data_IF_851192633906
#
_entry.id   IF_851192633906
#
_cell.length_a   1.000
_cell.length_b   1.000
_cell.length_c   1.000
_cell.angle_alpha   90.00
_cell.angle_beta   90.00
_cell.angle_gamma   90.00
#
_symmetry.space_group_name_H-M   'P 1'
#
loop_
_entity.id
_entity.type
_entity.pdbx_description
1 polymer ?
#
# COMPACT_ATOMS: atom_id res chain seq x y z
N UNK A 1 -20.78 -6.28 6.97
CA UNK A 1 -20.32 -4.63 7.02
C UNK A 1 -20.57 -4.32 5.82
N UNK A 2 -20.78 -2.98 5.20
CA UNK A 2 -21.12 -2.51 4.13
C UNK A 2 -19.54 -1.47 3.88
N UNK A 3 -19.38 -1.98 2.64
CA UNK A 3 -17.55 -1.35 2.25
C UNK A 3 -17.70 -0.11 2.47
N UNK A 4 -18.41 1.10 2.30
CA UNK A 4 -18.36 2.42 2.33
C UNK A 4 -18.10 2.62 3.92
N UNK A 5 -18.44 1.97 4.68
CA UNK A 5 -18.68 1.77 5.93
C UNK A 5 -17.31 1.21 6.71
N UNK A 6 -16.80 0.04 6.05
CA UNK A 6 -15.49 0.13 6.10
C UNK A 6 -14.10 0.77 5.95
N UNK A 7 -14.25 1.19 5.05
CA UNK A 7 -13.20 2.08 4.34
C UNK A 7 -13.16 3.49 5.28
N UNK A 8 -14.04 4.07 5.44
CA UNK A 8 -14.77 5.08 6.97
C UNK A 8 -14.50 4.65 7.79
N UNK A 9 -14.29 3.87 8.46
CA UNK A 9 -13.67 2.91 9.90
C UNK A 9 -12.24 3.28 9.29
N UNK A 10 -11.94 2.56 8.35
CA UNK A 10 -9.72 2.54 7.88
C UNK A 10 -9.62 3.98 8.06
N UNK A 11 -10.06 4.72 7.65
CA UNK A 11 -9.82 6.41 7.73
C UNK A 11 -9.89 6.43 8.99
N UNK A 12 -11.12 7.03 10.17
CA UNK A 12 -11.00 7.08 10.92
C UNK A 12 -10.49 6.50 12.63
N UNK A 13 -10.08 5.21 12.09
CA UNK A 13 -9.28 4.64 12.89
C UNK A 13 -7.49 5.05 12.76
N UNK A 14 -7.66 5.45 11.41
CA UNK A 14 -6.00 5.74 11.01
C UNK A 14 -5.38 4.53 10.30
N UNK A 15 -5.96 3.72 10.11
CA UNK A 15 -5.32 2.52 10.10
C UNK A 15 -5.48 2.22 8.35
N UNK A 16 -4.76 1.62 8.01
CA UNK A 16 -4.62 1.44 6.29
C UNK A 16 -5.34 0.09 5.98
N UNK A 17 -5.36 -0.82 6.80
CA UNK A 17 -6.07 -2.32 6.37
C UNK A 17 -6.38 -3.18 7.65
N UNK A 18 -6.98 -4.09 7.14
CA UNK A 18 -8.11 -4.64 8.48
C UNK A 18 -8.41 -6.40 7.87
N UNK A 19 -7.56 -6.81 9.43
CA UNK A 19 -8.50 -8.67 9.02
C UNK A 19 -10.06 -8.48 8.94
N UNK A 20 -10.31 -9.58 8.22
CA UNK A 20 -11.76 -9.71 7.91
C UNK A 20 -11.88 -10.93 8.64
N UNK A 21 -13.52 -11.20 9.27
CA UNK A 21 -13.63 -12.05 10.73
C UNK A 21 -14.88 -12.78 9.50
N UNK A 22 -15.33 -13.56 9.21
CA UNK A 22 -16.47 -14.55 8.46
C UNK A 22 -16.69 -15.19 9.65
N UNK A 23 -17.95 -14.71 10.11
CA UNK A 23 -18.76 -14.91 11.23
C UNK A 23 -19.29 -16.58 10.91
N UNK A 24 -19.76 -16.46 9.77
CA UNK A 24 -19.74 -18.54 9.77
C UNK A 24 -19.04 -19.52 9.39
N UNK A 25 -18.13 -19.08 9.57
CA UNK A 25 -16.38 -20.19 9.09
C UNK A 25 -16.11 -19.93 10.51
N UNK A 26 -16.43 -18.87 11.24
CA UNK A 26 -15.33 -18.34 12.44
C UNK A 26 -14.28 -18.59 12.27
N UNK A 27 -13.81 -17.55 11.25
CA UNK A 27 -12.66 -17.67 10.95
C UNK A 27 -12.21 -16.61 10.70
N UNK A 28 -10.95 -15.66 10.31
CA UNK A 28 -10.27 -14.60 9.44
C UNK A 28 -10.15 -15.39 7.79
N UNK A 29 -10.59 -14.70 7.05
CA UNK A 29 -11.01 -15.39 5.51
C UNK A 29 -9.97 -13.97 4.55
N UNK A 30 -9.66 -13.15 4.97
CA UNK A 30 -9.02 -12.09 4.22
C UNK A 30 -8.05 -10.88 4.61
N UNK A 31 -7.98 -10.05 3.94
CA UNK A 31 -7.39 -8.45 4.66
C UNK A 31 -8.47 -7.30 3.58
N UNK A 32 -8.85 -6.49 4.51
CA UNK A 32 -9.25 -5.40 3.41
C UNK A 32 -8.06 -4.15 3.29
N UNK A 33 -7.97 -3.59 2.47
CA UNK A 33 -6.93 -2.89 1.84
C UNK A 33 -7.19 -1.36 1.40
N UNK A 34 -6.02 -1.22 1.08
CA UNK A 34 -6.73 0.14 -0.01
C UNK A 34 -6.12 -0.01 -1.00
N UNK A 35 -5.88 -1.23 -1.76
CA UNK A 35 -5.64 -2.02 -2.59
C UNK A 35 -7.29 -2.30 -3.50
N UNK A 36 -8.09 -2.73 -2.75
CA UNK A 36 -9.53 -3.09 -2.62
C UNK A 36 -10.30 -1.96 -2.44
N UNK A 37 -10.22 -1.04 -2.31
CA UNK A 37 -10.34 0.63 -2.45
C UNK A 37 -10.38 0.83 -3.93
N UNK A 38 -8.99 0.98 -4.09
CA UNK A 38 -8.89 1.27 -5.63
C UNK A 38 -9.16 0.34 -7.02
N UNK A 39 -9.16 -1.06 -6.45
CA UNK A 39 -9.79 -1.65 -7.65
C UNK A 39 -11.05 -1.38 -7.55
N UNK A 40 -12.46 -1.06 -6.25
CA UNK A 40 -14.03 -1.13 -6.50
C UNK A 40 -13.87 0.07 -7.55
N UNK A 41 -12.96 1.48 -7.08
CA UNK A 41 -13.28 2.44 -8.04
C UNK A 41 -12.90 2.52 -9.01
N UNK A 42 -11.98 2.07 -9.77
CA UNK A 42 -11.18 0.83 -11.00
C UNK A 42 -12.53 0.55 -11.87
N UNK A 43 -13.15 -0.53 -11.22
CA UNK A 43 -14.34 -1.03 -11.82
C UNK A 43 -15.52 -0.17 -11.86
N UNK A 44 -16.07 0.00 -11.04
CA UNK A 44 -17.38 1.34 -10.95
C UNK A 44 -17.66 2.36 -11.50
N UNK A 45 -16.27 3.33 -11.45
CA UNK A 45 -16.49 4.62 -12.19
C UNK A 45 -16.14 4.54 -13.29
N UNK A 46 -17.64 5.42 -14.14
CA UNK A 46 -17.88 5.51 -15.29
C UNK A 46 -17.65 7.01 -15.45
N UNK A 47 -18.45 8.18 -14.82
CA UNK A 47 -17.84 9.65 -14.88
C UNK A 47 -18.80 10.46 -13.48
N UNK A 48 -17.48 11.61 -13.14
CA UNK A 48 -17.93 12.69 -12.14
C UNK A 48 -19.68 12.74 -11.78
N UNK A 49 -20.67 12.24 -13.11
CA UNK A 49 -22.49 12.85 -12.99
C UNK A 49 -22.84 11.23 -12.20
N UNK A 50 -22.23 10.65 -12.39
CA UNK A 50 -22.59 9.01 -11.91
C UNK A 50 -22.20 8.60 -10.61
N UNK A 51 -22.68 8.47 -9.55
CA UNK A 51 -22.76 7.92 -8.18
C UNK A 51 -22.08 6.48 -8.51
N UNK A 52 -21.20 6.07 -7.48
CA UNK A 52 -20.43 4.90 -7.16
C UNK A 52 -21.55 3.85 -6.86
N UNK A 53 -22.90 3.12 -6.68
CA UNK A 53 -23.75 2.62 -6.13
C UNK A 53 -23.38 1.78 -5.26
N UNK A 54 -22.33 0.55 -6.20
CA UNK A 54 -21.87 -0.06 -5.68
C UNK A 54 -20.81 -0.13 -4.26
N UNK A 55 -20.27 0.91 -4.38
CA UNK A 55 -19.51 1.28 -3.12
C UNK A 55 -20.32 1.07 -1.83
N UNK A 56 -21.37 1.97 -2.17
CA UNK A 56 -22.52 2.59 -0.98
C UNK A 56 -23.44 0.87 -0.78
N UNK A 57 -23.70 0.72 -1.48
CA UNK A 57 -25.18 -0.68 -1.08
C UNK A 57 -24.22 -2.33 -1.13
N UNK A 58 -22.40 -2.41 -1.79
CA UNK A 58 -22.14 -3.88 -1.66
C UNK A 58 -21.43 -4.06 0.04
N UNK A 59 -22.31 -5.04 0.35
CA UNK A 59 -21.19 -5.76 1.47
C UNK A 59 -19.03 -6.30 1.14
N UNK A 60 -18.69 -6.18 1.88
CA UNK A 60 -17.64 -7.14 1.89
C UNK A 60 -17.29 -8.51 1.32
N UNK A 61 -18.59 -8.95 2.45
CA UNK A 61 -18.45 -10.69 1.25
C UNK A 61 -18.72 -10.48 -0.34
N UNK A 62 -19.70 -9.95 -0.77
CA UNK A 62 -20.47 -9.55 -2.40
C UNK A 62 -18.95 -9.21 -3.04
N UNK A 63 -18.35 -8.02 -2.42
CA UNK A 63 -17.42 -7.59 -3.62
C UNK A 63 -16.33 -8.89 -3.23
N UNK A 64 -15.99 -9.27 -2.14
CA UNK A 64 -14.39 -10.22 -2.10
C UNK A 64 -15.13 -11.64 -3.40
N UNK A 65 -16.94 -12.40 -3.26
CA UNK A 65 -17.25 -12.99 -3.76
C UNK A 65 -16.74 -12.71 -5.25
N UNK A 66 -17.66 -11.94 -5.75
CA UNK A 66 -17.10 -11.35 -7.46
C UNK A 66 -15.77 -10.80 -7.60
N UNK A 67 -14.94 -10.45 -6.60
CA UNK A 67 -13.36 -10.45 -7.00
C UNK A 67 -12.56 -11.57 -7.05
N UNK A 68 -12.81 -12.45 -6.01
CA UNK A 68 -12.11 -13.94 -6.24
C UNK A 68 -12.65 -14.90 -6.66
N UNK A 69 -14.13 -14.59 -7.52
CA UNK A 69 -14.43 -15.35 -8.76
C UNK A 69 -12.72 -15.62 -9.70
N UNK A 70 -12.52 -14.99 -10.18
CA UNK A 70 -11.21 -14.60 -10.99
C UNK A 70 -10.02 -14.59 -10.66
N UNK A 71 -9.67 -14.89 -8.99
CA UNK A 71 -8.28 -15.42 -8.42
C UNK A 71 -8.75 -15.86 -7.15
N UNK A 72 -8.98 -16.93 -6.63
CA UNK A 72 -9.14 -17.75 -5.34
C UNK A 72 -7.75 -17.26 -4.58
N UNK A 73 -7.39 -16.85 -3.84
CA UNK A 73 -6.24 -16.50 -2.87
C UNK A 73 -6.24 -16.54 -1.05
N UNK A 74 -6.28 -17.60 -0.80
CA UNK A 74 -6.48 -17.74 0.89
C UNK A 74 -5.81 -16.67 1.93
N UNK A 75 -5.94 -16.28 3.13
CA UNK A 75 -5.64 -15.55 3.75
C UNK A 75 -4.20 -16.11 4.09
N UNK A 76 -3.07 -15.91 4.03
CA UNK A 76 -1.38 -15.52 4.48
C UNK A 76 -1.75 -14.93 5.28
N UNK A 77 -1.48 -15.69 6.67
CA UNK A 77 -0.78 -15.33 8.00
C UNK A 77 0.62 -15.84 8.49
N UNK A 78 1.02 -15.38 9.72
CA UNK A 78 1.86 -15.99 10.40
C UNK A 78 2.02 -16.45 11.64
N UNK A 79 2.42 -17.43 12.45
CA UNK A 79 2.26 -17.72 13.95
C UNK A 79 3.08 -16.83 14.71
N UNK A 80 2.79 -16.00 15.65
CA UNK A 80 3.46 -15.13 16.92
C UNK A 80 5.15 -16.20 17.01
N UNK A 81 5.18 -17.16 17.03
CA UNK A 81 6.36 -18.34 17.56
C UNK A 81 7.70 -17.90 15.87
N UNK A 82 6.77 -17.59 15.27
CA UNK A 82 7.66 -18.30 13.48
C UNK A 82 8.69 -17.06 13.67
N UNK A 83 9.86 -17.18 12.85
CA UNK A 83 11.27 -16.28 12.54
C UNK A 83 10.61 -15.09 11.81
N UNK A 84 11.38 -13.98 11.93
CA UNK A 84 11.24 -12.94 11.36
C UNK A 84 11.55 -13.15 9.86
N UNK A 85 12.61 -13.86 9.55
CA UNK A 85 12.80 -14.53 8.03
C UNK A 85 11.34 -14.97 7.57
N UNK A 86 11.15 -16.22 7.86
CA UNK A 86 9.43 -16.61 7.60
C UNK A 86 8.95 -15.58 7.12
N UNK A 87 8.72 -14.47 8.17
CA UNK A 87 7.95 -13.32 7.97
C UNK A 87 7.89 -12.60 6.99
N UNK A 88 9.38 -12.50 6.56
CA UNK A 88 9.95 -11.28 5.32
C UNK A 88 9.49 -12.10 3.79
N UNK A 89 9.54 -13.84 4.29
CA UNK A 89 9.57 -14.62 2.85
C UNK A 89 8.53 -14.77 2.48
N UNK A 90 7.69 -15.01 3.86
CA UNK A 90 6.00 -14.64 3.32
C UNK A 90 5.41 -13.44 2.52
N UNK A 91 5.95 -12.38 3.05
CA UNK A 91 5.11 -11.07 2.44
C UNK A 91 6.18 -10.72 0.93
N UNK A 92 6.99 -11.57 0.89
CA UNK A 92 8.09 -11.36 -0.71
C UNK A 92 7.14 -12.51 -1.85
N UNK A 93 7.09 -13.61 -1.12
CA UNK A 93 6.53 -14.87 -1.60
C UNK A 93 5.24 -14.37 -2.61
N UNK A 94 4.82 -14.35 -1.48
CA UNK A 94 3.05 -13.82 -1.84
C UNK A 94 2.90 -12.45 -2.17
N UNK A 95 3.90 -11.69 -2.61
CA UNK A 95 3.41 -10.28 -2.99
C UNK A 95 2.73 -9.69 -2.31
N UNK A 96 2.41 -9.20 -1.04
CA UNK A 96 1.79 -8.65 0.23
C UNK A 96 2.38 -7.96 1.23
N UNK A 97 1.92 -7.02 1.13
CA UNK A 97 2.24 -5.68 2.18
C UNK A 97 1.84 -5.70 3.54
N UNK A 98 1.10 -6.87 3.78
CA UNK A 98 0.37 -6.52 5.24
C UNK A 98 0.30 -8.23 5.46
N UNK A 99 1.05 -8.78 6.24
CA UNK A 99 1.22 -9.92 6.87
C UNK A 99 0.40 -10.15 8.11
N UNK A 100 -1.03 -10.56 9.02
CA UNK A 100 -1.62 -10.70 9.93
C UNK A 100 -0.83 -11.84 10.77
N UNK A 101 -0.53 -11.44 12.11
CA UNK A 101 0.13 -12.57 13.18
C UNK A 101 -1.19 -13.01 13.79
N UNK A 102 -1.51 -13.83 13.64
CA UNK A 102 -2.70 -15.03 14.52
C UNK A 102 -2.00 -15.94 15.03
N UNK A 103 -2.17 -15.72 16.65
CA UNK A 103 -2.67 -16.58 17.68
C UNK A 103 -3.07 -18.13 17.18
N UNK A 104 -2.14 -19.30 16.75
CA UNK A 104 -3.03 -20.60 16.74
C UNK A 104 -3.63 -21.30 17.61
N UNK A 105 -3.58 -21.06 18.82
CA UNK A 105 -4.27 -21.39 20.13
C UNK A 105 -5.63 -20.72 20.05
N UNK A 106 -5.29 -19.36 20.09
CA UNK A 106 -6.86 -18.58 20.58
C UNK A 106 -7.99 -18.05 19.59
N UNK A 107 -6.66 -18.12 17.88
CA UNK A 107 -7.60 -17.88 16.46
C UNK A 107 -7.68 -15.96 16.83
N UNK A 108 -6.65 -15.71 17.62
CA UNK A 108 -6.87 -13.97 18.04
C UNK A 108 -5.67 -13.50 16.92
N UNK A 109 -6.15 -12.18 16.05
CA UNK A 109 -5.06 -11.45 15.41
C UNK A 109 -4.37 -10.32 16.29
N UNK A 110 -3.18 -10.80 16.23
CA UNK A 110 -2.34 -9.61 17.21
C UNK A 110 -1.83 -8.83 16.99
N UNK A 111 -1.34 -9.11 15.53
CA UNK A 111 -0.65 -7.60 14.96
C UNK A 111 -0.87 -7.20 13.30
N UNK A 112 -0.40 -6.95 12.75
CA UNK A 112 -0.17 -6.67 11.14
C UNK A 112 0.93 -6.44 10.88
N UNK A 113 1.91 -7.21 10.48
CA UNK A 113 3.83 -7.02 10.01
C UNK A 113 3.23 -6.09 8.58
N UNK A 114 4.72 -5.68 8.55
CA UNK A 114 4.35 -4.75 7.13
C UNK A 114 6.04 -4.49 6.91
N UNK A 115 6.67 -4.56 5.95
CA UNK A 115 8.14 -4.35 5.00
C UNK A 115 8.62 -2.60 6.16
N UNK A 116 7.77 -1.95 6.26
CA UNK A 116 8.54 -0.82 7.45
C UNK A 116 8.46 -1.22 8.40
N UNK A 117 7.56 -2.03 8.93
CA UNK A 117 8.37 -2.34 10.39
C UNK A 117 8.87 -3.01 11.00
N UNK A 118 9.67 -4.37 10.04
CA UNK A 118 10.86 -5.06 9.62
C UNK A 118 11.75 -4.52 9.76
N UNK A 119 11.54 -3.43 8.86
CA UNK A 119 13.00 -2.55 7.85
C UNK A 119 13.33 -1.78 9.59
N UNK A 120 12.69 -1.57 10.20
CA UNK A 120 12.60 -0.48 11.74
C UNK A 120 12.95 -1.19 12.39
N UNK A 121 12.74 -2.41 12.89
CA UNK A 121 13.60 -3.36 13.87
C UNK A 121 14.69 -3.48 13.55
N UNK A 122 14.95 -4.31 12.11
CA UNK A 122 16.44 -4.29 11.85
C UNK A 122 17.02 -3.34 11.98
N UNK A 123 16.97 -2.02 11.88
CA UNK A 123 17.65 -0.58 11.72
C UNK A 123 17.87 -0.84 13.22
N UNK A 124 16.95 -0.83 13.76
CA UNK A 124 16.85 -0.46 15.67
C UNK A 124 18.36 -1.28 16.47
N UNK A 125 18.29 -2.54 15.73
CA UNK A 125 19.02 -3.98 16.72
C UNK A 125 20.06 -4.32 15.73
N UNK A 126 19.92 -3.88 14.45
CA UNK A 126 21.53 -3.98 13.43
C UNK A 126 22.59 -2.83 13.74
N UNK A 127 22.20 -1.53 14.36
CA UNK A 127 23.28 -0.86 14.37
C UNK A 127 23.96 -1.03 15.62
N UNK A 128 23.73 -2.15 16.25
CA UNK A 128 24.54 -2.75 18.10
C UNK A 128 25.60 -3.88 17.42
N UNK A 129 25.74 -4.19 16.02
CA UNK A 129 25.97 -5.46 15.37
C UNK A 129 26.63 -5.18 14.48
N UNK A 130 27.76 -6.23 14.04
CA UNK A 130 28.81 -6.08 12.46
C UNK A 130 27.98 -6.15 11.85
N UNK A 131 27.66 -4.96 10.55
CA UNK A 131 27.38 -4.96 9.46
C UNK A 131 27.97 -5.62 8.67
N UNK A 132 26.79 -6.40 7.81
CA UNK A 132 27.48 -7.18 6.50
C UNK A 132 28.33 -6.26 5.94
N UNK A 133 29.17 -6.87 4.55
CA UNK A 133 30.00 -5.74 4.42
C UNK A 133 29.26 -5.40 3.01
N UNK A 134 28.45 -6.15 2.46
CA UNK A 134 27.23 -5.39 1.33
C UNK A 134 26.42 -3.93 1.38
N UNK A 135 26.30 -4.33 3.34
CA UNK A 135 25.45 -2.64 3.64
C UNK A 135 26.42 -1.43 2.87
N UNK A 136 27.87 -1.89 2.69
CA UNK A 136 28.49 -0.30 2.43
C UNK A 136 28.81 -0.28 0.65
N UNK A 137 28.50 -0.96 -0.22
CA UNK A 137 28.35 -1.32 -1.19
C UNK A 137 27.08 -0.24 -1.82
N UNK A 138 27.15 0.32 -2.82
CA UNK A 138 26.38 1.14 -3.76
C UNK A 138 24.81 0.40 -4.27
N UNK A 139 23.70 1.26 -4.77
CA UNK A 139 22.82 0.83 -5.43
C UNK A 139 23.02 -0.34 -6.70
N UNK A 140 23.91 0.44 -7.43
CA UNK A 140 24.62 0.10 -8.67
C UNK A 140 25.13 -1.42 -8.74
N UNK A 141 25.90 -1.40 -8.10
CA UNK A 141 26.83 -2.34 -8.06
C UNK A 141 25.93 -3.92 -6.98
N UNK A 142 24.88 -3.54 -6.61
CA UNK A 142 23.70 -4.62 -5.32
C UNK A 142 23.07 -4.93 -6.84
N UNK A 143 22.96 -3.83 -7.61
CA UNK A 143 21.16 -4.03 -8.59
C UNK A 143 20.14 -4.65 -7.75
N UNK A 144 20.08 -3.16 -6.61
CA UNK A 144 18.60 -3.10 -5.67
C UNK A 144 17.93 -2.37 -6.49
N UNK A 145 16.67 -2.40 -7.08
CA UNK A 145 15.92 -1.01 -7.30
C UNK A 145 15.14 -1.86 -8.68
N UNK A 146 13.94 -0.70 -8.97
CA UNK A 146 13.65 -1.22 -10.81
C UNK A 146 14.09 -0.21 -11.49
N UNK A 147 14.87 0.03 -12.48
CA UNK A 147 15.66 1.14 -13.52
C UNK A 147 14.77 1.25 -14.87
N UNK A 148 14.24 0.41 -15.10
CA UNK A 148 13.58 0.13 -16.37
C UNK A 148 11.99 0.18 -16.26
N UNK A 149 11.58 0.56 -17.21
CA UNK A 149 9.71 0.73 -17.61
C UNK A 149 9.30 1.32 -16.34
N UNK A 150 9.40 2.21 -15.48
CA UNK A 150 9.03 2.97 -14.14
C UNK A 150 7.49 3.73 -14.67
N UNK A 151 6.77 3.07 -13.87
CA UNK A 151 5.74 4.09 -14.50
C UNK A 151 5.43 5.49 -13.26
N UNK A 152 5.20 6.11 -14.11
CA UNK A 152 4.56 7.79 -13.71
C UNK A 152 3.38 8.43 -14.05
N UNK A 153 3.37 9.40 -13.92
CA UNK A 153 2.34 10.25 -14.42
C UNK A 153 2.57 11.90 -14.07
N UNK A 154 1.84 12.01 -14.92
CA UNK A 154 2.18 14.36 -15.03
C UNK A 154 0.74 15.00 -13.82
N UNK A 155 1.31 15.87 -13.64
CA UNK A 155 0.98 16.75 -12.29
C UNK A 155 -0.78 16.98 -12.86
N UNK A 156 -1.39 17.14 -14.02
CA UNK A 156 -2.84 17.46 -14.95
C UNK A 156 -3.74 16.01 -14.96
N UNK A 157 -2.47 14.75 -14.75
CA UNK A 157 -3.29 13.22 -14.96
C UNK A 157 -4.15 12.91 -14.34
N UNK A 158 -5.55 12.69 -14.73
CA UNK A 158 -6.29 12.21 -13.89
C UNK A 158 -6.58 11.55 -12.83
N UNK A 159 -6.68 11.17 -11.88
CA UNK A 159 -6.92 10.30 -10.68
C UNK A 159 -7.28 8.94 -11.67
N UNK A 160 -8.24 8.39 -11.92
CA UNK A 160 -8.53 7.87 -12.42
C UNK A 160 -7.73 6.87 -13.83
N UNK A 161 -7.07 7.60 -14.36
CA UNK A 161 -5.78 7.02 -15.16
C UNK A 161 -4.61 6.84 -14.16
N UNK A 162 -4.49 7.14 -13.45
CA UNK A 162 -3.32 6.55 -11.78
C UNK A 162 -4.04 5.57 -11.40
N UNK A 163 -5.34 5.04 -11.08
CA UNK A 163 -6.05 4.00 -10.09
C UNK A 163 -5.73 2.99 -11.54
N UNK A 164 -6.03 3.26 -12.69
CA UNK A 164 -5.70 1.76 -13.57
C UNK A 164 -4.05 1.88 -13.95
N UNK A 165 -3.30 2.63 -13.53
CA UNK A 165 -1.68 2.07 -13.83
C UNK A 165 -1.54 1.20 -12.17
N UNK A 166 -2.29 1.73 -11.24
CA UNK A 166 -1.67 0.97 -9.45
C UNK A 166 -2.31 -0.84 -10.01
N UNK A 167 -3.85 -0.69 -10.89
CA UNK A 167 -4.21 -2.16 -11.48
C UNK A 167 -3.23 -2.50 -12.09
N UNK A 168 -3.11 -2.59 -13.11
CA UNK A 168 -2.17 -3.25 -14.16
C UNK A 168 -1.16 -3.45 -13.56
N UNK A 169 -0.23 -2.65 -13.08
CA UNK A 169 0.97 -2.44 -12.63
C UNK A 169 1.84 -2.99 -10.95
N UNK A 170 0.16 -3.40 -10.06
CA UNK A 170 0.67 -3.51 -8.81
C UNK A 170 1.49 -3.06 -8.35
N UNK A 171 2.21 -1.48 -8.30
CA UNK A 171 3.00 -0.82 -7.72
C UNK A 171 1.96 0.01 -6.64
N UNK A 172 3.09 0.38 -5.61
CA UNK A 172 2.44 0.95 -4.16
C UNK A 172 2.92 2.69 -4.51
N UNK A 173 2.98 3.01 -5.36
CA UNK A 173 2.97 4.50 -5.65
C UNK A 173 3.64 5.35 -7.67
N UNK A 174 3.59 6.01 -7.91
CA UNK A 174 3.76 7.04 -8.79
C UNK A 174 4.12 7.78 -8.18
N UNK A 175 5.78 8.23 -9.12
CA UNK A 175 6.38 9.82 -9.13
C UNK A 175 5.60 10.28 -10.42
N UNK A 176 5.15 12.13 -9.65
CA UNK A 176 4.96 12.61 -10.44
C UNK A 176 5.73 13.57 -10.83
N UNK A 177 5.98 13.55 -12.49
CA UNK A 177 7.35 14.05 -13.44
C UNK A 177 6.32 14.96 -13.95
N UNK A 178 7.26 16.49 -14.07
CA UNK A 178 7.58 17.10 -14.76
C UNK A 178 7.94 17.43 -16.45
N UNK A 179 7.38 18.37 -16.98
CA UNK A 179 7.81 18.20 -18.60
C UNK A 179 9.03 18.17 -19.08
N UNK A 180 9.77 18.72 -18.14
CA UNK A 180 11.34 18.39 -18.02
C UNK A 180 12.12 16.89 -17.70
N UNK A 181 10.99 16.64 -17.35
CA UNK A 181 11.49 14.89 -16.33
C UNK A 181 11.93 14.80 -15.32
N UNK A 182 11.65 15.75 -14.67
CA UNK A 182 12.11 16.06 -12.98
C UNK A 182 10.80 15.63 -12.24
N UNK A 183 11.10 14.66 -11.28
CA UNK A 183 10.28 14.36 -9.91
C UNK A 183 9.89 15.50 -9.08
N UNK A 184 8.79 15.81 -9.01
CA UNK A 184 7.96 17.08 -8.48
C UNK A 184 7.11 16.72 -7.18
N UNK A 185 6.49 15.27 -7.50
CA UNK A 185 6.12 14.63 -6.74
C UNK A 185 5.53 12.99 -6.88
N UNK A 186 5.13 12.64 -6.15
CA UNK A 186 4.62 11.26 -5.56
C UNK A 186 3.20 11.36 -5.42
N UNK A 187 2.36 10.04 -5.81
CA UNK A 187 0.66 9.90 -5.79
C UNK A 187 0.97 8.39 -5.48
N UNK A 188 0.46 7.82 -3.82
CA UNK A 188 0.44 6.67 -3.36
C UNK A 188 -0.49 6.05 -3.66
N UNK A 189 -1.02 4.62 -3.28
CA UNK A 189 -2.05 4.26 -2.87
C UNK A 189 -2.35 4.94 -1.34
N UNK A 190 -1.58 5.44 -0.77
CA UNK A 190 -2.25 6.38 0.64
C UNK A 190 -2.98 7.12 0.45
N UNK A 191 -2.53 7.68 -0.87
CA UNK A 191 -3.34 8.87 -1.26
C UNK A 191 -4.72 9.24 -1.85
N UNK A 192 -4.72 7.55 -1.96
CA UNK A 192 -6.08 7.39 -2.83
C UNK A 192 -7.25 7.25 -1.68
N UNK A 193 -6.70 7.11 -0.52
CA UNK A 193 -7.49 7.01 1.11
C UNK A 193 -8.30 7.78 1.27
N UNK A 194 -7.80 9.12 1.18
CA UNK A 194 -8.30 10.67 1.53
C UNK A 194 -9.16 10.74 0.68
N UNK A 195 -9.69 10.23 -0.35
CA UNK A 195 -10.90 10.58 -1.24
C UNK A 195 -12.32 9.69 -0.52
N UNK A 196 -11.95 8.39 0.59
CA UNK A 196 -12.71 8.06 0.82
C UNK A 196 -12.98 9.32 2.09
N UNK A 197 -12.00 9.92 2.72
CA UNK A 197 -11.89 10.83 4.15
C UNK A 197 -12.91 11.89 3.75
N UNK A 198 -12.63 12.12 2.34
CA UNK A 198 -13.14 13.53 1.79
C UNK A 198 -14.53 13.75 1.36
N UNK A 199 -14.73 12.22 0.64
CA UNK A 199 -16.03 11.36 0.01
C UNK A 199 -16.05 12.19 -1.59
N UNK A 200 -14.84 12.15 -1.74
CA UNK A 200 -14.48 13.56 -3.01
C UNK A 200 -14.37 12.09 -4.39
N UNK A 201 -14.37 10.66 -3.29
CA UNK A 201 -14.48 9.54 -4.38
C UNK A 201 -15.24 9.60 -5.96
N UNK A 202 -16.64 10.20 -5.76
CA UNK A 202 -17.43 10.07 -7.09
C UNK A 202 -16.48 11.03 -8.45
N UNK A 203 -16.11 12.18 -8.19
CA UNK A 203 -15.05 12.53 -9.38
C UNK A 203 -13.56 12.19 -9.18
N UNK A 204 -13.37 11.49 -10.10
CA UNK A 204 -11.89 10.77 -10.43
C UNK A 204 -11.10 11.26 -11.88
N UNK A 205 -12.13 12.18 -12.22
CA UNK A 205 -11.60 13.36 -13.39
C UNK A 205 -10.84 14.22 -12.96
N UNK A 206 -10.78 14.63 -11.76
CA UNK A 206 -9.82 15.54 -11.31
C UNK A 206 -8.65 15.59 -11.54
N UNK A 207 -7.22 16.39 -11.48
CA UNK A 207 -5.78 15.74 -11.29
C UNK A 207 -5.38 15.83 -10.33
N UNK A 208 -3.93 14.86 -10.39
CA UNK A 208 -3.35 14.10 -9.61
C UNK A 208 -2.94 15.65 -8.60
N UNK A 209 -2.85 16.64 -9.06
CA UNK A 209 -1.92 17.91 -8.22
C UNK A 209 -3.56 18.34 -7.15
N UNK A 210 -4.60 18.43 -7.62
CA UNK A 210 -5.69 18.88 -6.90
C UNK A 210 -5.75 17.50 -6.19
N UNK A 211 -5.53 16.22 -6.42
CA UNK A 211 -5.76 14.88 -5.35
C UNK A 211 -5.08 15.48 -4.41
N UNK A 212 -3.36 16.27 -4.54
CA UNK A 212 -2.85 15.95 -3.68
C UNK A 212 -2.46 17.17 -2.85
N UNK A 213 -3.27 18.15 -2.87
CA UNK A 213 -3.22 19.34 -1.90
C UNK A 213 -4.37 19.27 -1.07
N UNK A 214 -4.85 17.46 -0.60
CA UNK A 214 -5.70 17.48 0.56
C UNK A 214 -4.64 16.68 1.82
N UNK A 215 -3.06 16.63 0.98
CA UNK A 215 -2.54 15.97 1.96
C UNK A 215 -2.22 17.32 3.40
N UNK A 216 -2.24 16.50 4.64
CA UNK A 216 -1.66 17.42 5.62
C UNK A 216 -0.31 18.09 5.70
N UNK A 217 -0.81 19.77 5.93
CA UNK A 217 0.68 20.19 5.42
C UNK A 217 1.46 20.28 5.98
N UNK A 218 2.24 18.94 6.32
CA UNK A 218 3.73 18.40 6.41
C UNK A 218 3.63 17.58 5.32
N UNK A 219 4.04 18.12 3.98
CA UNK A 219 4.76 17.47 2.47
C UNK A 219 6.42 18.08 2.52
N UNK A 220 7.40 17.68 3.21
CA UNK A 220 8.65 17.61 2.95
C UNK A 220 9.43 18.06 1.64
N UNK A 221 8.76 17.24 0.81
CA UNK A 221 9.14 16.82 -0.69
C UNK A 221 9.10 15.39 -0.84
N UNK A 222 9.47 14.83 -1.85
CA UNK A 222 9.93 14.05 -2.10
C UNK A 222 10.99 13.18 -1.91
N UNK A 223 11.04 12.22 -1.19
CA UNK A 223 12.40 11.52 -0.33
C UNK A 223 12.79 11.16 -2.45
N UNK A 224 14.59 10.98 -2.24
CA UNK A 224 15.17 10.79 -3.32
C UNK A 224 16.69 10.31 -2.49
N UNK A 225 17.04 9.05 -3.52
CA UNK A 225 18.25 8.80 -3.54
C UNK A 225 19.38 8.86 -4.89
N UNK A 226 20.44 8.64 -4.70
CA UNK A 226 21.40 8.04 -5.80
C UNK A 226 21.93 6.90 -5.99
N UNK A 227 21.96 6.15 -7.06
CA UNK A 227 22.93 5.04 -7.35
C UNK A 227 24.20 4.69 -7.11
N UNK A 228 25.52 6.08 -6.46
CA UNK A 228 26.14 5.89 -5.81
C UNK A 228 26.17 5.53 -4.69
N UNK A 229 24.75 5.95 -4.08
CA UNK A 229 24.81 6.56 -2.21
C UNK A 229 24.65 4.77 -1.98
N UNK A 230 25.40 4.17 -0.78
CA UNK A 230 25.36 2.94 -0.13
C UNK A 230 24.19 2.27 0.26
N UNK A 231 23.34 1.14 0.19
CA UNK A 231 22.58 0.72 0.90
C UNK A 231 22.48 0.66 2.42
N UNK A 232 23.48 1.28 3.39
CA UNK A 232 22.92 1.86 4.43
C UNK A 232 22.89 3.00 4.66
N UNK A 233 23.16 3.99 3.67
CA UNK A 233 23.17 5.40 3.78
C UNK A 233 21.24 5.61 3.16
N UNK A 234 20.94 4.24 2.37
CA UNK A 234 19.57 4.49 2.03
C UNK A 234 18.86 3.48 2.80
N UNK A 235 19.03 2.58 3.56
CA UNK A 235 18.15 2.07 4.56
C UNK A 235 17.51 3.05 6.11
N UNK A 236 18.97 3.59 6.37
CA UNK A 236 18.63 4.76 7.13
C UNK A 236 17.96 6.17 7.20
N UNK A 237 17.35 6.27 5.79
CA UNK A 237 16.86 7.53 4.84
C UNK A 237 15.29 7.04 5.18
N UNK A 238 15.39 5.47 4.62
CA UNK A 238 13.82 5.15 4.52
C UNK A 238 13.09 5.05 6.35
N UNK A 239 14.19 4.25 7.09
CA UNK A 239 13.24 4.33 8.48
C UNK A 239 13.67 5.68 9.01
N UNK A 240 14.37 6.93 8.85
CA UNK A 240 13.89 7.57 9.39
C UNK A 240 12.88 8.76 8.82
N UNK A 241 12.48 8.32 7.20
CA UNK A 241 11.56 9.43 6.48
C UNK A 241 10.21 8.47 6.75
N UNK A 242 10.43 7.65 7.55
CA UNK A 242 8.68 6.59 8.04
C UNK A 242 8.20 6.37 6.70
N UNK A 243 8.69 5.92 5.29
CA UNK A 243 7.92 5.78 4.39
C UNK A 243 7.78 4.74 4.00
#
# INVERSE_FOLDING_TARGET
>A
LQVKKAFFALVANGVRAAPLWESKKQSFVGMLTITDFINILHRYYKSPMVQIYELEEHKIETWRELYLQETFKPLVNISPDASLFDAVYSLIKNKIHRLPVIDPVSGNALYILTHKRILKFLQLFMSEMPKPAFMKKNLDELGIGTYHNIAFIHPDTPIIKALNIFVERRISALPVVDESGKVVDIYSKFDVINLAAEKTYNNLDITVTQALQHRSQYFEGVVKCSMLETLETIVDRIVKAEV
#
